data_IF_260265506586
#
_entry.id   IF_260265506586
#
_cell.length_a   1.000
_cell.length_b   1.000
_cell.length_c   1.000
_cell.angle_alpha   90.00
_cell.angle_beta   90.00
_cell.angle_gamma   90.00
#
_symmetry.space_group_name_H-M   'P 1'
#
loop_
_entity.id
_entity.type
_entity.pdbx_description
1 polymer ?
#
# COMPACT_ATOMS: atom_id res chain seq x y z
N UNK A 1 2.51 20.29 2.52
CA UNK A 1 3.48 19.41 2.86
C UNK A 1 3.22 17.91 2.44
N UNK A 2 3.57 17.33 1.86
CA UNK A 2 3.45 15.74 1.44
C UNK A 2 4.69 15.20 2.67
N UNK A 3 3.57 13.62 3.02
CA UNK A 3 4.08 12.90 3.76
C UNK A 3 4.49 11.37 3.30
N UNK A 4 5.12 10.52 2.89
CA UNK A 4 5.39 9.43 2.68
C UNK A 4 4.97 8.25 3.34
N UNK A 5 3.97 7.21 2.96
CA UNK A 5 3.80 5.90 3.44
C UNK A 5 4.24 4.83 2.95
N UNK A 6 4.57 3.68 3.80
CA UNK A 6 5.13 2.48 2.91
C UNK A 6 4.47 1.54 3.39
N UNK A 7 4.26 0.84 2.61
CA UNK A 7 3.34 -0.70 2.66
C UNK A 7 4.93 -1.87 2.38
N UNK A 8 4.67 -3.27 3.04
CA UNK A 8 5.45 -4.25 2.42
C UNK A 8 4.56 -4.87 1.93
N UNK A 9 4.76 -5.27 0.92
CA UNK A 9 4.19 -6.78 -0.33
C UNK A 9 4.52 -7.80 -0.51
N UNK A 10 4.14 -9.01 0.31
CA UNK A 10 5.11 -10.25 -0.23
C UNK A 10 4.89 -10.16 -1.82
N UNK A 11 6.35 -10.94 -2.48
CA UNK A 11 6.68 -10.96 -3.92
C UNK A 11 6.20 -12.27 -4.12
N UNK A 12 5.76 -13.27 -3.46
CA UNK A 12 5.32 -14.32 -4.01
C UNK A 12 3.72 -14.53 -3.60
N UNK A 13 2.80 -14.07 -4.51
CA UNK A 13 1.07 -14.22 -4.84
C UNK A 13 0.67 -14.91 -5.48
N UNK A 14 -0.60 -15.70 -5.24
CA UNK A 14 -1.15 -16.48 -6.07
C UNK A 14 -1.76 -14.74 -6.62
N UNK A 15 -2.52 -15.55 -7.79
CA UNK A 15 -2.77 -14.81 -8.92
C UNK A 15 -4.45 -13.59 -8.85
N UNK A 16 -4.97 -14.29 -7.70
CA UNK A 16 -6.09 -14.21 -6.91
C UNK A 16 -5.75 -12.39 -5.97
N UNK A 17 -4.76 -12.92 -5.54
CA UNK A 17 -4.26 -12.06 -4.46
C UNK A 17 -3.32 -10.78 -5.23
N UNK A 18 -2.75 -10.89 -6.64
CA UNK A 18 -2.19 -9.99 -7.31
C UNK A 18 -3.09 -9.31 -7.82
N UNK A 19 -4.27 -9.69 -8.26
CA UNK A 19 -5.46 -8.70 -8.83
C UNK A 19 -6.14 -7.62 -7.49
N UNK A 20 -5.81 -8.26 -6.51
CA UNK A 20 -6.72 -7.74 -5.25
C UNK A 20 -5.48 -6.51 -5.12
N UNK A 21 -4.06 -6.82 -5.04
CA UNK A 21 -3.16 -5.38 -4.81
C UNK A 21 -3.31 -4.97 -6.03
N UNK A 22 -3.51 -5.23 -7.36
CA UNK A 22 -3.59 -4.32 -8.10
C UNK A 22 -4.44 -3.31 -7.82
N UNK A 23 -5.89 -3.87 -7.44
CA UNK A 23 -7.35 -3.17 -7.42
C UNK A 23 -6.78 -2.21 -6.50
N UNK A 24 -6.50 -2.20 -5.14
CA UNK A 24 -6.05 -1.41 -3.94
C UNK A 24 -4.97 -0.27 -4.25
N UNK A 25 -3.66 -0.66 -5.14
CA UNK A 25 -3.24 -0.07 -5.93
C UNK A 25 -3.87 1.27 -6.66
N UNK A 26 -4.93 0.65 -7.79
CA UNK A 26 -5.57 1.77 -8.37
C UNK A 26 -6.92 2.66 -7.71
N UNK A 27 -7.16 1.44 -6.30
CA UNK A 27 -8.01 2.61 -5.53
C UNK A 27 -7.35 4.01 -5.08
N UNK A 28 -6.12 3.67 -4.42
CA UNK A 28 -5.32 4.65 -3.92
C UNK A 28 -5.33 5.92 -5.11
N UNK A 29 -4.48 5.22 -6.15
CA UNK A 29 -4.59 6.37 -7.00
C UNK A 29 -5.22 7.54 -7.55
N UNK A 30 -6.88 6.81 -7.55
CA UNK A 30 -8.30 7.15 -7.43
C UNK A 30 -8.51 8.12 -6.76
N UNK A 31 -8.13 8.19 -5.10
CA UNK A 31 -8.11 8.86 -4.36
C UNK A 31 -7.56 9.91 -4.10
N UNK A 32 -6.55 10.07 -5.39
CA UNK A 32 -4.94 11.42 -5.35
C UNK A 32 -4.58 11.05 -4.07
N UNK A 33 -4.16 9.73 -3.40
CA UNK A 33 -3.45 9.14 -2.41
C UNK A 33 -1.82 9.16 -3.08
N UNK A 34 -1.60 9.35 -4.58
CA UNK A 34 -0.70 9.34 -5.16
C UNK A 34 0.42 9.88 -5.91
N UNK A 35 1.57 10.18 -5.86
CA UNK A 35 2.66 10.09 -6.79
C UNK A 35 3.10 8.75 -6.37
N UNK A 36 3.23 7.59 -7.47
CA UNK A 36 4.15 6.33 -7.32
C UNK A 36 5.30 6.52 -7.24
N UNK A 37 5.95 6.85 -5.98
CA UNK A 37 7.11 7.40 -6.10
C UNK A 37 8.18 6.46 -6.09
N UNK A 38 8.00 4.88 -5.80
CA UNK A 38 9.24 4.06 -5.89
C UNK A 38 8.84 2.34 -5.40
N UNK A 39 9.28 1.50 -5.86
CA UNK A 39 9.23 0.07 -5.03
C UNK A 39 10.89 -0.37 -4.86
N UNK A 40 10.77 -1.06 -3.87
CA UNK A 40 12.41 -1.37 -3.47
C UNK A 40 12.19 -2.78 -2.84
N UNK A 41 13.28 -3.40 -3.24
CA UNK A 41 13.49 -4.94 -2.89
C UNK A 41 13.95 -4.70 -1.21
N UNK A 42 12.74 -5.11 -0.09
CA UNK A 42 13.10 -4.90 0.85
C UNK A 42 14.18 -5.88 1.22
N UNK A 43 13.62 -7.63 1.12
CA UNK A 43 14.31 -8.68 1.46
C UNK A 43 13.70 -9.93 0.25
N UNK A 44 14.23 -10.85 -0.07
CA UNK A 44 13.57 -11.85 -0.39
C UNK A 44 12.73 -12.46 -0.65
N UNK A 45 11.66 -12.26 0.38
CA UNK A 45 9.91 -12.10 0.24
C UNK A 45 9.33 -11.02 0.30
N UNK A 46 9.54 -9.85 0.11
CA UNK A 46 8.90 -8.62 0.24
C UNK A 46 9.49 -7.78 -0.78
N UNK A 47 8.66 -6.63 -1.14
CA UNK A 47 8.88 -5.75 -1.68
C UNK A 47 8.48 -4.55 -0.62
N UNK A 48 8.82 -3.01 -0.68
CA UNK A 48 8.29 -2.10 -0.37
C UNK A 48 8.20 -1.04 -1.09
N UNK A 49 6.71 -0.77 -1.18
CA UNK A 49 6.07 0.48 -1.45
C UNK A 49 6.00 1.73 -0.96
N UNK A 50 6.08 3.15 -1.47
CA UNK A 50 6.23 4.15 -1.43
C UNK A 50 4.70 4.92 -1.97
N UNK A 51 4.42 5.86 -1.00
CA UNK A 51 3.14 6.61 -1.50
C UNK A 51 3.43 7.90 -0.80
N UNK A 52 3.43 8.84 -1.96
CA UNK A 52 3.39 10.28 -0.72
C UNK A 52 1.60 10.61 -0.61
N UNK A 53 1.57 11.24 0.38
CA UNK A 53 0.23 11.67 0.71
C UNK A 53 0.11 13.05 1.19
N UNK A 54 -0.99 14.08 1.27
CA UNK A 54 -0.51 15.19 1.76
C UNK A 54 -0.86 14.80 3.19
N UNK A 55 -0.23 15.77 4.26
CA UNK A 55 0.16 15.64 5.14
C UNK A 55 -1.29 15.42 6.23
N UNK A 56 -2.53 16.82 5.99
CA UNK A 56 -3.30 16.54 6.25
C UNK A 56 -4.33 15.41 6.30
N UNK A 57 -4.18 14.53 5.10
CA UNK A 57 -4.36 13.55 4.78
C UNK A 57 -3.91 12.32 5.38
N UNK A 58 -2.83 12.33 5.77
CA UNK A 58 -2.08 10.68 6.40
C UNK A 58 -3.02 10.11 7.08
N UNK A 59 -3.34 10.43 8.22
CA UNK A 59 -4.69 9.65 9.27
C UNK A 59 -5.27 9.00 8.00
N UNK A 60 -6.23 9.57 7.48
CA UNK A 60 -7.45 8.93 6.80
C UNK A 60 -7.15 8.08 5.38
N UNK A 61 -5.86 8.60 4.94
CA UNK A 61 -5.05 7.30 3.88
C UNK A 61 -4.39 5.89 4.56
N UNK A 62 -4.12 6.38 5.90
CA UNK A 62 -3.80 5.24 6.62
C UNK A 62 -4.67 4.49 7.32
N UNK A 63 -5.86 4.82 7.76
CA UNK A 63 -7.31 4.03 7.70
C UNK A 63 -8.30 3.82 7.04
N UNK A 64 -7.72 4.41 5.51
CA UNK A 64 -8.36 3.87 4.58
C UNK A 64 -7.82 2.87 3.51
N UNK A 65 -6.60 2.52 4.17
CA UNK A 65 -5.40 1.38 3.10
C UNK A 65 -5.46 0.55 4.03
N UNK A 66 -5.95 0.51 5.78
CA UNK A 66 -5.81 -0.32 6.25
C UNK A 66 -7.52 -0.77 6.15
N UNK A 67 -8.04 -0.63 6.11
CA UNK A 67 -9.55 -1.12 5.65
C UNK A 67 -9.62 -1.86 4.55
N UNK A 68 -8.83 -0.83 3.10
CA UNK A 68 -8.84 -2.15 1.99
C UNK A 68 -7.65 -3.37 2.35
N UNK A 69 -7.46 -3.46 3.10
CA UNK A 69 -6.23 -4.46 3.57
C UNK A 69 -7.20 -5.71 3.95
N UNK A 70 -8.19 -5.30 5.01
CA UNK A 70 -9.01 -5.97 5.42
C UNK A 70 -9.74 -6.44 4.52
N UNK A 71 -10.52 -5.70 3.97
CA UNK A 71 -11.68 -6.27 3.06
C UNK A 71 -11.44 -7.00 2.09
N UNK A 72 -10.03 -6.94 1.44
CA UNK A 72 -9.71 -7.49 0.95
C UNK A 72 -9.03 -8.81 1.44
N UNK A 73 -9.00 -9.31 2.40
CA UNK A 73 -8.25 -10.38 2.54
C UNK A 73 -6.37 -9.79 3.01
N UNK A 74 -5.86 -9.03 2.51
CA UNK A 74 -4.81 -9.14 2.57
C UNK A 74 -3.62 -8.85 3.75
N UNK A 75 -4.04 -8.80 4.60
CA UNK A 75 -3.38 -8.66 6.17
C UNK A 75 -2.32 -9.36 6.32
N UNK A 76 -2.26 -10.61 5.30
CA UNK A 76 -1.00 -11.16 5.65
C UNK A 76 -0.01 -11.44 4.34
N UNK A 77 -0.21 -10.38 3.78
CA UNK A 77 0.08 -9.77 2.36
C UNK A 77 0.64 -8.64 2.00
N UNK A 78 0.10 -7.33 2.96
CA UNK A 78 -0.06 -6.50 2.57
C UNK A 78 0.08 -5.68 3.99
N UNK A 79 1.23 -5.10 4.68
CA UNK A 79 1.47 -4.97 5.89
C UNK A 79 1.45 -3.54 6.09
N UNK A 80 1.05 -2.48 6.54
CA UNK A 80 1.39 -0.71 6.91
C UNK A 80 2.65 -0.70 7.70
N UNK A 81 3.75 -0.07 7.15
CA UNK A 81 5.00 0.52 8.34
C UNK A 81 4.83 1.48 8.32
N UNK A 82 4.30 1.93 9.31
CA UNK A 82 4.42 3.11 9.74
C UNK A 82 5.68 3.50 10.93
N UNK A 83 6.71 4.41 10.48
CA UNK A 83 7.48 5.15 11.14
C UNK A 83 7.13 6.85 10.66
#
# INVERSE_FOLDING_TARGET
MNTILRFRVKKEVDTPTARKILSLKGSLIAQCYTDIIHFDDEDEHFYMHYFSVETARRKEAADYIAGCIREELLSDIVMLVEK
#
